data_IF_175824062066
#
_entry.id   IF_175824062066
#
_cell.length_a   1.000
_cell.length_b   1.000
_cell.length_c   1.000
_cell.angle_alpha   90.00
_cell.angle_beta   90.00
_cell.angle_gamma   90.00
#
_symmetry.space_group_name_H-M   'P 1'
#
loop_
_entity.id
_entity.type
_entity.pdbx_description
1 polymer ?
#
# COMPACT_ATOMS: atom_id res chain seq x y z
N UNK A 1 9.53 -17.28 -8.66
CA UNK A 1 9.40 -15.75 -8.67
C UNK A 1 11.54 -16.03 -9.46
N UNK A 2 11.33 -15.21 -10.67
CA UNK A 2 12.42 -15.03 -11.67
C UNK A 2 13.34 -13.81 -11.17
N UNK A 3 12.19 -12.61 -11.43
CA UNK A 3 13.09 -10.98 -10.85
C UNK A 3 12.13 -10.11 -10.18
N UNK A 4 12.17 -9.12 -9.62
CA UNK A 4 12.04 -7.83 -8.70
C UNK A 4 12.22 -6.85 -9.07
N UNK A 5 11.18 -5.69 -9.62
CA UNK A 5 11.24 -4.70 -10.61
C UNK A 5 11.11 -3.68 -9.47
N UNK A 6 11.42 -2.44 -8.45
CA UNK A 6 10.76 -1.72 -7.69
C UNK A 6 10.95 -0.40 -8.87
N UNK A 7 9.67 0.16 -8.75
CA UNK A 7 9.52 1.66 -9.74
C UNK A 7 10.03 2.60 -9.19
N UNK A 8 10.66 3.70 -9.70
CA UNK A 8 10.70 4.96 -9.08
C UNK A 8 9.53 6.02 -9.50
N UNK A 9 8.69 6.30 -9.06
CA UNK A 9 7.17 6.70 -8.35
C UNK A 9 7.28 7.73 -7.83
N UNK A 10 8.73 8.18 -7.52
CA UNK A 10 9.03 9.15 -6.58
C UNK A 10 8.53 8.66 -5.04
N UNK A 11 7.63 9.90 -4.39
CA UNK A 11 7.06 9.37 -3.25
C UNK A 11 5.52 8.63 -3.44
N UNK A 12 5.89 7.33 -3.14
CA UNK A 12 5.02 5.99 -3.43
C UNK A 12 5.42 5.12 -3.80
N UNK A 13 4.86 4.07 -4.08
CA UNK A 13 4.90 2.52 -4.24
C UNK A 13 4.84 1.73 -5.52
N UNK A 14 5.52 1.17 -5.64
CA UNK A 14 5.31 0.15 -7.25
C UNK A 14 6.70 -0.87 -7.89
N UNK A 15 5.85 -2.29 -7.20
CA UNK A 15 6.35 -3.22 -6.84
C UNK A 15 6.16 -4.32 -8.33
N UNK A 16 7.07 -5.10 -9.07
CA UNK A 16 6.32 -5.80 -9.55
C UNK A 16 7.35 -7.26 -9.63
N UNK A 17 7.08 -8.47 -9.15
CA UNK A 17 7.40 -9.51 -8.97
C UNK A 17 7.04 -9.99 -10.41
N UNK A 18 7.88 -10.60 -10.81
CA UNK A 18 8.14 -11.69 -12.18
C UNK A 18 8.26 -13.21 -11.92
N UNK A 19 6.84 -13.75 -12.67
CA UNK A 19 7.06 -15.29 -12.57
C UNK A 19 7.63 -15.94 -14.32
N UNK A 20 7.96 -17.18 -14.09
CA UNK A 20 8.36 -17.73 -14.90
C UNK A 20 8.20 -17.90 -16.18
N UNK A 21 6.38 -17.91 -15.96
CA UNK A 21 5.24 -18.25 -17.06
C UNK A 21 5.44 -16.54 -17.80
N UNK A 22 6.37 -15.54 -17.77
CA UNK A 22 6.00 -14.41 -17.65
C UNK A 22 4.41 -13.72 -17.38
N UNK A 23 4.37 -14.28 -16.52
CA UNK A 23 3.25 -13.79 -15.24
C UNK A 23 4.07 -12.76 -14.39
N UNK A 24 2.96 -11.54 -13.89
CA UNK A 24 3.70 -10.61 -13.02
C UNK A 24 2.74 -10.45 -11.86
N UNK A 25 2.89 -10.21 -10.73
CA UNK A 25 2.44 -9.25 -9.22
C UNK A 25 2.79 -8.49 -9.32
N UNK A 26 1.85 -7.17 -9.70
CA UNK A 26 2.09 -5.66 -9.45
C UNK A 26 1.37 -5.49 -8.10
N UNK A 27 2.43 -4.73 -6.92
CA UNK A 27 2.12 -4.81 -5.79
C UNK A 27 2.13 -3.49 -5.62
N UNK A 28 1.04 -2.38 -5.35
CA UNK A 28 0.66 -1.15 -5.64
C UNK A 28 1.15 -0.49 -6.59
N UNK A 29 0.68 0.92 -7.06
CA UNK A 29 1.02 1.55 -7.62
C UNK A 29 0.78 3.05 -7.61
N UNK A 30 1.75 4.01 -7.32
CA UNK A 30 0.83 5.20 -7.21
C UNK A 30 2.25 6.03 -6.57
N UNK A 31 1.66 7.42 -6.68
CA UNK A 31 2.46 8.40 -5.97
C UNK A 31 1.66 9.35 -5.35
N UNK A 32 2.32 10.09 -4.75
CA UNK A 32 2.21 11.71 -3.97
C UNK A 32 2.33 12.96 -5.22
N UNK A 33 3.68 12.72 -5.40
CA UNK A 33 4.02 13.48 -6.43
C UNK A 33 3.36 13.65 -7.70
N UNK A 34 3.44 14.47 -8.67
CA UNK A 34 2.54 14.69 -10.20
C UNK A 34 3.74 14.64 -11.17
N UNK A 35 4.78 14.96 -10.94
CA UNK A 35 6.23 13.79 -11.94
C UNK A 35 7.07 13.82 -11.55
N UNK A 36 7.80 12.84 -11.86
CA UNK A 36 9.53 12.42 -11.83
C UNK A 36 10.19 13.55 -11.83
N UNK A 37 11.22 13.60 -10.82
CA UNK A 37 12.65 14.36 -11.04
C UNK A 37 13.53 13.87 -11.93
N UNK A 38 13.68 12.54 -11.90
CA UNK A 38 14.87 12.01 -12.80
C UNK A 38 14.61 13.40 -14.41
N UNK A 39 13.26 13.17 -15.13
CA UNK A 39 13.23 13.44 -16.28
C UNK A 39 12.04 14.43 -16.33
N UNK A 40 11.19 14.37 -15.20
CA UNK A 40 10.40 15.77 -15.59
C UNK A 40 9.19 15.72 -16.36
N UNK A 41 8.66 14.27 -16.46
CA UNK A 41 7.69 13.80 -16.99
C UNK A 41 6.48 13.45 -15.94
N UNK A 42 5.06 14.05 -15.89
CA UNK A 42 4.01 13.67 -15.15
C UNK A 42 4.25 11.91 -14.85
N UNK A 43 3.94 11.59 -14.09
CA UNK A 43 4.15 10.37 -13.54
C UNK A 43 2.52 9.33 -13.76
N UNK A 44 1.96 9.83 -14.09
CA UNK A 44 0.23 9.20 -14.82
C UNK A 44 0.76 8.90 -16.19
N UNK A 45 1.57 9.93 -17.03
CA UNK A 45 2.22 9.01 -18.10
C UNK A 45 3.46 8.10 -18.19
N UNK A 46 4.17 8.56 -16.85
CA UNK A 46 5.43 7.06 -16.51
C UNK A 46 4.26 6.02 -16.09
N UNK A 47 3.28 6.10 -15.63
CA UNK A 47 2.78 4.74 -15.60
C UNK A 47 1.77 4.25 -16.60
N UNK A 48 1.04 5.38 -17.69
CA UNK A 48 0.68 4.84 -19.01
C UNK A 48 1.08 4.43 -20.07
N UNK A 49 2.20 4.71 -20.05
CA UNK A 49 3.52 4.38 -21.62
C UNK A 49 4.47 3.44 -20.98
N UNK A 50 5.12 3.74 -19.66
CA UNK A 50 6.64 2.90 -19.29
C UNK A 50 5.64 1.83 -18.64
N UNK A 51 5.22 1.55 -17.26
CA UNK A 51 4.98 0.40 -16.76
C UNK A 51 3.70 -0.26 -17.47
N UNK A 52 2.66 -0.02 -18.29
CA UNK A 52 1.88 -0.44 -18.72
C UNK A 52 2.24 -1.15 -20.05
N UNK A 53 3.07 -0.59 -20.57
CA UNK A 53 3.69 -0.88 -21.95
C UNK A 53 4.37 -1.82 -21.74
N UNK A 54 5.20 -2.34 -20.70
CA UNK A 54 6.17 -2.93 -20.44
C UNK A 54 5.79 -4.36 -20.22
N UNK A 55 4.29 -4.30 -19.39
CA UNK A 55 4.05 -5.32 -18.77
C UNK A 55 2.31 -6.04 -20.17
N UNK A 56 2.26 -4.96 -20.65
CA UNK A 56 0.99 -5.51 -21.60
C UNK A 56 1.20 -6.75 -22.05
N UNK A 57 2.37 -7.43 -22.48
CA UNK A 57 2.37 -8.61 -23.51
C UNK A 57 2.50 -9.86 -22.06
N UNK A 58 2.60 -9.88 -20.84
CA UNK A 58 2.77 -10.58 -19.58
C UNK A 58 1.35 -11.29 -20.00
N UNK A 59 1.82 -12.85 -19.67
CA UNK A 59 0.76 -13.97 -19.51
C UNK A 59 -0.42 -13.80 -18.97
N UNK A 60 -0.08 -13.52 -17.59
CA UNK A 60 -1.26 -13.27 -16.70
C UNK A 60 -0.60 -12.02 -15.69
N UNK A 61 -1.51 -11.16 -15.51
CA UNK A 61 -1.45 -10.24 -14.77
C UNK A 61 -2.01 -10.01 -13.47
N UNK A 62 -1.61 -10.12 -11.98
CA UNK A 62 -1.99 -9.84 -11.29
C UNK A 62 -1.90 -8.28 -10.45
N UNK A 63 -3.07 -7.67 -9.84
CA UNK A 63 -2.40 -7.03 -8.81
C UNK A 63 -2.91 -6.85 -7.46
N UNK A 64 -1.94 -6.35 -6.37
CA UNK A 64 -2.15 -6.44 -5.24
C UNK A 64 -2.51 -5.10 -4.29
N UNK A 65 -3.43 -4.52 -4.15
CA UNK A 65 -3.21 -3.07 -3.20
C UNK A 65 -2.78 -3.62 -1.71
N UNK A 66 -1.90 -2.84 -0.64
CA UNK A 66 -1.72 -2.94 0.43
C UNK A 66 -2.76 -2.35 1.46
N UNK A 67 -2.98 -0.73 0.95
CA UNK A 67 -3.61 0.16 1.63
C UNK A 67 -4.63 1.21 0.97
N UNK A 68 -5.26 1.82 0.78
CA UNK A 68 -5.86 2.94 0.72
C UNK A 68 -5.48 4.32 0.81
N UNK A 69 -3.84 4.89 0.46
CA UNK A 69 -3.22 5.94 0.26
C UNK A 69 -3.09 6.31 -1.22
N UNK A 70 -2.86 7.56 -1.58
CA UNK A 70 -2.62 7.86 -3.03
C UNK A 70 -1.35 7.43 -3.67
N UNK A 71 -0.43 7.51 -2.65
CA UNK A 71 0.49 6.86 -2.93
C UNK A 71 0.96 5.71 -3.37
N UNK A 72 0.04 4.46 -3.17
CA UNK A 72 -0.50 3.49 -3.29
C UNK A 72 -1.31 2.86 -4.10
N UNK A 73 -2.50 3.59 -4.74
CA UNK A 73 -3.66 3.37 -5.46
C UNK A 73 -3.42 4.46 -6.47
N UNK A 74 -2.90 5.46 -6.69
CA UNK A 74 -3.27 6.79 -7.99
C UNK A 74 -2.64 6.02 -9.47
N UNK A 75 -1.77 5.09 -9.86
CA UNK A 75 -1.10 4.33 -10.96
C UNK A 75 -1.71 3.48 -10.94
N UNK A 76 -2.52 2.76 -10.00
CA UNK A 76 -3.53 1.45 -10.28
C UNK A 76 -4.67 1.88 -11.42
N UNK A 77 -5.30 2.99 -10.97
CA UNK A 77 -6.58 3.80 -11.66
C UNK A 77 -6.16 4.51 -13.24
N UNK A 78 -4.66 4.63 -13.33
CA UNK A 78 -4.35 5.33 -14.58
C UNK A 78 -4.34 4.19 -15.37
N UNK A 79 -3.68 2.75 -14.98
CA UNK A 79 -3.45 1.92 -15.56
C UNK A 79 -5.01 1.18 -16.23
N UNK A 80 -6.24 1.28 -14.95
CA UNK A 80 -7.53 0.47 -15.45
C UNK A 80 -7.93 1.59 -16.35
N UNK A 81 -7.61 3.02 -16.03
CA UNK A 81 -8.50 3.96 -16.99
C UNK A 81 -7.95 4.18 -18.65
N UNK A 82 -6.79 3.47 -18.86
CA UNK A 82 -6.25 3.06 -19.78
C UNK A 82 -6.82 1.91 -20.81
N UNK A 83 -6.64 0.92 -19.54
CA UNK A 83 -7.41 -0.23 -20.04
C UNK A 83 -8.03 -1.14 -19.45
N UNK A 84 -9.38 -0.98 -19.27
CA UNK A 84 -10.29 -1.93 -18.40
C UNK A 84 -9.89 -3.41 -18.88
N UNK A 85 -10.13 -4.17 -17.35
CA UNK A 85 -9.78 -5.70 -17.87
C UNK A 85 -7.92 -6.08 -17.73
N UNK A 86 -7.60 -4.40 -17.21
CA UNK A 86 -5.88 -4.79 -17.67
C UNK A 86 -5.54 -6.36 -16.40
N UNK A 87 -5.62 -5.93 -15.70
CA UNK A 87 -5.43 -7.44 -14.29
C UNK A 87 -6.38 -8.18 -14.53
N UNK A 88 -5.83 -9.56 -14.41
CA UNK A 88 -6.75 -11.13 -14.81
C UNK A 88 -7.09 -11.49 -13.73
N UNK A 89 -6.20 -10.41 -12.00
CA UNK A 89 -6.54 -10.64 -10.75
C UNK A 89 -6.33 -9.51 -9.98
N UNK A 90 -7.38 -9.26 -9.64
CA UNK A 90 -6.84 -7.74 -8.37
C UNK A 90 -7.38 -8.63 -7.11
N UNK A 91 -6.72 -8.31 -5.95
CA UNK A 91 -6.67 -8.27 -4.57
C UNK A 91 -6.86 -6.62 -3.97
N UNK A 92 -7.37 -6.68 -3.07
CA UNK A 92 -7.69 -5.14 -2.29
C UNK A 92 -7.91 -5.58 -1.28
N UNK A 93 -7.37 -5.04 0.30
CA UNK A 93 -7.34 -4.86 1.19
C UNK A 93 -8.62 -5.00 2.06
N UNK A 94 -9.00 -5.93 2.81
CA UNK A 94 -10.17 -5.88 3.25
C UNK A 94 -10.32 -4.87 4.71
N UNK A 95 -11.44 -4.70 4.81
CA UNK A 95 -11.46 -3.89 5.67
C UNK A 95 -11.62 -4.30 7.37
N UNK A 96 -10.68 -4.11 8.36
CA UNK A 96 -10.85 -4.69 9.54
C UNK A 96 -11.71 -4.09 10.31
N UNK A 97 -12.65 -5.17 11.08
CA UNK A 97 -13.31 -4.85 12.31
C UNK A 97 -13.04 -5.20 13.65
N UNK A 98 -12.98 -4.40 14.71
CA UNK A 98 -12.69 -4.06 16.15
C UNK A 98 -13.38 -5.59 16.98
N UNK A 99 -13.36 -5.44 18.21
CA UNK A 99 -13.77 -6.58 18.98
C UNK A 99 -15.06 -6.50 19.03
N UNK A 100 -16.47 -5.79 18.70
CA UNK A 100 -17.40 -5.48 18.70
C UNK A 100 -18.14 -5.64 17.35
N UNK A 101 -16.78 -6.16 16.30
CA UNK A 101 -17.45 -6.16 14.94
C UNK A 101 -17.70 -4.79 14.33
N UNK A 102 -16.99 -3.28 14.59
CA UNK A 102 -17.67 -2.49 14.32
C UNK A 102 -16.07 -1.90 13.18
N UNK A 103 -16.28 -2.08 11.64
CA UNK A 103 -15.89 -1.50 10.69
C UNK A 103 -15.61 0.07 11.03
N UNK A 104 -14.60 0.41 11.74
CA UNK A 104 -14.17 1.80 12.41
C UNK A 104 -13.41 3.18 11.15
N UNK A 105 -12.74 2.21 10.66
CA UNK A 105 -12.32 2.70 8.90
C UNK A 105 -13.29 3.39 8.11
N UNK A 106 -14.58 2.51 7.75
CA UNK A 106 -15.56 2.18 7.00
C UNK A 106 -16.50 3.75 7.35
N UNK A 107 -17.01 3.65 9.12
CA UNK A 107 -17.59 4.43 9.53
C UNK A 107 -16.93 5.28 9.50
N UNK A 108 -16.21 5.98 9.87
CA UNK A 108 -15.35 7.49 9.67
C UNK A 108 -15.39 7.80 8.35
N UNK A 109 -14.70 6.80 7.61
CA UNK A 109 -15.13 7.61 5.91
C UNK A 109 -16.99 8.00 4.72
N UNK A 110 -17.27 6.95 5.72
CA UNK A 110 -18.82 7.41 5.98
C UNK A 110 -19.47 8.58 6.42
N UNK A 111 -18.82 9.51 7.55
CA UNK A 111 -18.84 10.67 8.20
C UNK A 111 -18.34 11.67 7.29
N UNK A 112 -17.12 11.29 6.92
CA UNK A 112 -16.42 12.42 5.92
C UNK A 112 -16.91 12.35 4.75
N UNK A 113 -17.85 11.39 4.06
CA UNK A 113 -18.41 11.37 2.87
C UNK A 113 -19.66 11.94 2.96
N UNK A 114 -20.31 12.52 4.29
CA UNK A 114 -21.91 13.19 4.13
C UNK A 114 -21.49 14.61 4.95
N UNK A 115 -20.43 14.82 6.02
CA UNK A 115 -20.37 16.05 6.83
C UNK A 115 -19.28 17.08 5.76
N UNK A 116 -18.17 16.77 5.08
CA UNK A 116 -17.11 17.11 4.60
C UNK A 116 -17.26 16.73 3.28
N UNK A 117 -18.20 17.15 2.45
CA UNK A 117 -18.80 16.95 0.97
C UNK A 117 -17.81 18.40 0.17
N UNK A 118 -17.31 19.16 0.80
CA UNK A 118 -15.83 19.85 0.08
C UNK A 118 -14.94 19.07 -0.52
N UNK A 119 -15.06 19.05 -2.04
CA UNK A 119 -13.77 18.27 -2.80
C UNK A 119 -12.71 18.62 -2.11
N UNK A 120 -11.52 18.69 -1.16
CA UNK A 120 -10.98 18.52 -0.54
C UNK A 120 -9.59 16.84 -0.97
N UNK A 121 -8.67 17.13 -0.77
CA UNK A 121 -8.12 15.70 -1.48
C UNK A 121 -8.19 15.15 -0.02
N UNK A 122 -8.69 15.26 0.94
CA UNK A 122 -9.13 14.14 2.03
C UNK A 122 -10.14 13.39 2.28
N UNK A 123 -11.20 14.76 1.28
CA UNK A 123 -12.55 14.06 0.99
C UNK A 123 -12.69 13.38 0.26
N UNK A 124 -11.83 13.74 -0.72
CA UNK A 124 -11.38 12.13 -2.27
C UNK A 124 -10.77 10.81 -1.96
N UNK A 125 -10.03 10.96 -0.65
CA UNK A 125 -9.40 9.90 -0.31
C UNK A 125 -10.62 8.74 0.45
N UNK A 126 -10.60 9.70 1.24
CA UNK A 126 -11.72 8.89 2.18
C UNK A 126 -13.13 8.27 1.05
N UNK A 127 -14.11 8.94 -0.39
CA UNK A 127 -14.42 8.62 -1.10
C UNK A 127 -13.69 7.70 -1.82
N UNK A 128 -12.91 7.29 -2.55
CA UNK A 128 -12.25 6.20 -2.78
C UNK A 128 -12.31 5.15 -2.12
N UNK A 129 -11.50 5.48 -0.73
CA UNK A 129 -12.08 3.80 0.01
C UNK A 129 -13.06 3.25 0.17
N UNK A 130 -14.50 3.87 0.29
CA UNK A 130 -15.62 3.69 0.44
C UNK A 130 -16.21 2.57 -0.79
N UNK A 131 -15.62 3.33 -2.26
CA UNK A 131 -15.91 2.50 -3.77
C UNK A 131 -14.67 2.03 -4.23
N UNK A 132 -13.86 1.65 -3.44
CA UNK A 132 -13.36 0.86 -3.83
C UNK A 132 -13.11 -0.51 -4.58
N UNK A 133 -13.84 -1.43 -4.00
CA UNK A 133 -14.74 -2.37 -4.82
C UNK A 133 -15.55 -2.40 -5.80
N UNK A 134 -16.66 -1.29 -5.86
CA UNK A 134 -17.50 -0.87 -6.95
C UNK A 134 -16.61 -0.62 -7.81
N UNK A 135 -15.98 0.60 -7.54
CA UNK A 135 -15.32 1.24 -8.79
C UNK A 135 -14.19 0.11 -9.75
N UNK A 136 -13.46 -0.98 -8.79
CA UNK A 136 -12.38 -1.87 -9.76
C UNK A 136 -13.35 -2.85 -10.18
N UNK A 137 -14.61 -3.63 -9.98
CA UNK A 137 -15.29 -4.44 -10.27
C UNK A 137 -16.17 -3.57 -11.88
N UNK A 138 -16.50 -2.51 -11.39
CA UNK A 138 -16.80 -2.13 -12.88
C UNK A 138 -15.93 -1.95 -14.04
N UNK A 139 -14.58 -1.56 -13.59
CA UNK A 139 -13.66 -1.66 -14.50
C UNK A 139 -12.73 -3.22 -15.21
N UNK A 140 -12.94 -4.05 -14.38
CA UNK A 140 -12.32 -5.18 -14.30
C UNK A 140 -13.31 -6.38 -14.49
N UNK A 141 -14.33 -6.65 -13.75
CA UNK A 141 -15.59 -7.67 -13.72
C UNK A 141 -15.37 -8.28 -12.06
N UNK A 142 -16.24 -8.27 -11.73
CA UNK A 142 -16.74 -8.40 -10.29
C UNK A 142 -16.03 -9.85 -9.90
N UNK A 143 -15.48 -10.68 -10.90
CA UNK A 143 -15.13 -12.29 -10.32
C UNK A 143 -13.22 -11.90 -10.28
N UNK A 144 -12.94 -10.91 -10.87
CA UNK A 144 -11.80 -10.86 -10.96
C UNK A 144 -11.00 -9.95 -9.81
N UNK A 145 -12.31 -9.63 -8.96
CA UNK A 145 -11.80 -8.75 -7.83
C UNK A 145 -11.86 -9.71 -6.21
N UNK A 146 -10.93 -9.92 -5.27
CA UNK A 146 -10.75 -10.21 -4.17
C UNK A 146 -10.62 -9.34 -3.00
N UNK A 147 -11.03 -9.58 -2.03
CA UNK A 147 -10.57 -8.88 -0.75
C UNK A 147 -9.61 -9.82 0.19
N UNK A 148 -8.46 -9.22 0.69
CA UNK A 148 -7.35 -10.03 1.52
C UNK A 148 -7.40 -9.57 2.70
N UNK A 149 -7.31 -10.84 3.57
CA UNK A 149 -7.09 -10.09 5.33
C UNK A 149 -6.20 -11.22 5.69
N UNK A 150 -5.91 -11.52 6.43
CA UNK A 150 -5.27 -12.38 7.47
C UNK A 150 -5.63 -13.53 7.63
N UNK A 151 -4.82 -14.30 7.35
CA UNK A 151 -5.52 -15.89 6.94
C UNK A 151 -5.89 -16.27 5.76
N UNK A 152 -6.21 -15.26 4.82
CA UNK A 152 -6.55 -15.77 3.43
C UNK A 152 -5.38 -16.61 2.96
N UNK A 153 -5.05 -16.61 1.47
CA UNK A 153 -3.82 -17.18 0.62
C UNK A 153 -4.30 -16.54 -0.81
N UNK A 154 -3.19 -16.48 -1.33
CA UNK A 154 -3.25 -16.32 -3.27
C UNK A 154 -2.06 -17.26 -3.56
N UNK A 155 -1.90 -17.00 -5.07
CA UNK A 155 -0.83 -18.36 -5.65
C UNK A 155 -0.30 -17.12 -6.56
N UNK A 156 0.83 -17.09 -7.16
CA UNK A 156 1.49 -16.26 -7.71
C UNK A 156 3.02 -17.48 -8.55
N UNK A 157 2.86 -17.77 -9.79
CA UNK A 157 3.73 -17.98 -10.30
C UNK A 157 4.65 -19.82 -9.58
N UNK A 158 2.98 -20.57 -9.28
CA UNK A 158 3.28 -21.77 -8.42
C UNK A 158 3.30 -21.39 -7.24
N UNK A 159 3.92 -20.32 -6.71
CA UNK A 159 4.26 -20.11 -5.07
C UNK A 159 3.27 -19.34 -4.55
N UNK A 160 2.86 -20.30 -2.94
CA UNK A 160 1.30 -19.73 -2.56
C UNK A 160 1.99 -18.69 -1.59
N UNK A 161 1.32 -17.41 -1.37
CA UNK A 161 1.41 -16.44 -0.60
C UNK A 161 0.23 -16.52 0.37
N UNK A 162 0.84 -16.16 1.68
CA UNK A 162 -0.24 -16.15 3.16
C UNK A 162 -0.11 -14.79 3.46
N UNK A 163 -1.49 -14.42 3.56
CA UNK A 163 -1.72 -13.18 4.15
C UNK A 163 -1.35 -12.94 5.99
N UNK A 164 -0.67 -12.47 6.79
CA UNK A 164 -0.42 -12.46 7.73
C UNK A 164 -1.47 -11.18 8.69
N UNK A 165 -1.73 -10.09 7.77
CA UNK A 165 -2.17 -8.72 8.55
C UNK A 165 -3.12 -7.67 7.02
N UNK A 166 -4.10 -7.34 7.50
CA UNK A 166 -4.48 -7.24 8.84
C UNK A 166 -5.81 -8.24 9.00
N UNK A 167 -6.19 -8.48 9.93
CA UNK A 167 -7.11 -9.53 11.02
C UNK A 167 -8.60 -9.03 10.74
N UNK A 168 -9.74 -9.86 10.14
CA UNK A 168 -11.02 -9.20 9.80
C UNK A 168 -11.62 -9.00 11.05
N UNK A 169 -11.40 -9.39 12.30
CA UNK A 169 -11.93 -9.02 13.89
C UNK A 169 -11.20 -9.00 14.72
N UNK A 170 -11.41 -8.61 15.73
CA UNK A 170 -10.30 -7.73 17.01
C UNK A 170 -9.29 -7.24 16.63
N UNK A 171 -9.77 -6.64 15.72
CA UNK A 171 -8.40 -5.45 15.30
C UNK A 171 -8.53 -4.30 16.40
N UNK A 172 -6.80 -4.30 16.38
CA UNK A 172 -6.90 -3.07 17.50
C UNK A 172 -6.53 -2.02 17.13
N UNK A 173 -7.60 -1.06 16.67
CA UNK A 173 -7.59 0.31 16.99
C UNK A 173 -7.23 1.30 18.01
N UNK A 174 -6.31 2.20 17.66
CA UNK A 174 -5.83 2.92 18.80
C UNK A 174 -7.26 3.56 19.95
N UNK A 175 -7.16 3.73 20.65
CA UNK A 175 -8.29 4.27 21.85
C UNK A 175 -8.17 5.79 21.22
N UNK A 176 -7.40 6.48 20.67
CA UNK A 176 -7.79 7.69 19.74
C UNK A 176 -8.46 8.12 18.43
N UNK A 177 -8.05 6.75 17.93
CA UNK A 177 -9.02 6.55 16.80
C UNK A 177 -10.36 6.35 17.29
N UNK A 178 -10.47 4.98 17.93
CA UNK A 178 -11.95 4.54 18.20
C UNK A 178 -12.65 5.19 19.04
N UNK A 179 -12.32 6.62 19.84
CA UNK A 179 -12.98 7.41 20.81
C UNK A 179 -13.32 8.57 19.86
N UNK A 180 -12.89 8.75 18.65
CA UNK A 180 -13.44 9.79 17.63
C UNK A 180 -14.74 9.48 16.98
N UNK A 181 -14.47 7.94 16.47
CA UNK A 181 -15.47 7.67 15.79
C UNK A 181 -16.34 7.37 16.59
N UNK A 182 -16.67 6.47 17.85
CA UNK A 182 -17.31 7.08 18.75
C UNK A 182 -18.09 8.41 19.18
N UNK A 183 -17.23 9.45 19.54
CA UNK A 183 -17.83 10.82 19.59
C UNK A 183 -18.79 11.21 18.28
N UNK A 184 -18.19 10.82 17.51
CA UNK A 184 -19.06 11.15 15.51
C UNK A 184 -20.67 10.31 16.06
N UNK A 185 -20.18 9.06 16.36
CA UNK A 185 -21.71 8.20 16.65
C UNK A 185 -22.62 8.75 17.86
N UNK A 186 -21.85 9.12 19.36
CA UNK A 186 -22.73 10.22 20.41
C UNK A 186 -23.58 11.14 19.66
N UNK A 187 -23.01 12.06 18.82
CA UNK A 187 -23.39 13.16 18.71
C UNK A 187 -24.80 13.04 17.37
N UNK A 188 -24.86 11.70 16.90
CA UNK A 188 -26.18 11.47 16.06
C UNK A 188 -27.50 10.42 17.16
N UNK A 189 -26.74 10.32 17.96
CA UNK A 189 -27.16 9.42 19.16
C UNK A 189 -28.38 9.52 19.94
N UNK A 190 -29.20 10.79 19.95
CA UNK A 190 -29.72 11.30 20.89
C UNK A 190 -31.17 11.57 20.29
N UNK A 191 -32.04 11.04 21.22
CA UNK A 191 -33.19 10.52 21.03
C UNK A 191 -34.47 11.30 20.37
N UNK A 192 -34.36 13.16 20.22
CA UNK A 192 -34.94 14.08 20.19
C UNK A 192 -34.29 14.45 18.80
N UNK A 193 -33.59 14.18 17.87
CA UNK A 193 -32.98 14.35 16.83
C UNK A 193 -34.10 13.91 15.85
N UNK A 194 -33.95 14.06 14.47
CA UNK A 194 -35.11 13.84 13.71
C UNK A 194 -34.87 12.87 12.93
N UNK A 195 -35.71 11.80 12.38
CA UNK A 195 -35.57 10.50 11.92
C UNK A 195 -34.33 10.00 11.07
N UNK A 196 -33.73 11.08 10.05
CA UNK A 196 -33.05 10.76 9.07
C UNK A 196 -31.63 10.72 10.06
N UNK A 197 -31.14 10.79 11.43
CA UNK A 197 -30.44 10.72 12.00
C UNK A 197 -30.23 9.23 12.56
N UNK A 198 -30.94 8.73 12.96
CA UNK A 198 -31.58 7.00 13.40
C UNK A 198 -31.08 6.33 11.84
N UNK A 199 -32.23 6.82 10.52
CA UNK A 199 -31.44 5.85 9.26
C UNK A 199 -30.29 6.47 9.16
N UNK A 200 -29.47 7.21 9.18
CA UNK A 200 -28.23 7.08 8.93
C UNK A 200 -27.29 6.05 9.77
N UNK A 201 -27.89 6.47 10.70
CA UNK A 201 -26.84 5.19 11.72
C UNK A 201 -27.11 3.54 11.11
N UNK A 202 -28.50 3.49 11.05
CA UNK A 202 -28.92 2.16 10.38
C UNK A 202 -28.12 1.91 9.18
N UNK A 203 -27.94 2.48 8.13
CA UNK A 203 -27.58 2.78 6.86
C UNK A 203 -25.84 2.51 6.78
N UNK A 204 -25.31 2.86 7.46
CA UNK A 204 -24.20 3.22 8.10
C UNK A 204 -23.54 1.72 8.53
N UNK A 205 -24.34 1.01 9.57
CA UNK A 205 -23.91 0.04 10.08
C UNK A 205 -24.55 -1.06 8.96
N UNK A 206 -25.70 -1.19 8.07
CA UNK A 206 -25.43 -1.92 7.06
C UNK A 206 -24.71 -2.41 6.07
N UNK A 207 -24.31 -0.75 5.44
CA UNK A 207 -23.10 -0.71 4.72
C UNK A 207 -21.72 -1.10 4.90
N UNK A 208 -21.32 -0.88 5.99
CA UNK A 208 -20.02 -1.70 6.59
C UNK A 208 -20.45 -3.22 6.66
N UNK A 209 -21.12 -3.13 7.02
CA UNK A 209 -21.27 -5.04 6.88
C UNK A 209 -21.06 -5.99 5.43
N UNK A 210 -22.40 -5.05 4.58
CA UNK A 210 -22.48 -5.34 3.10
C UNK A 210 -20.84 -5.40 2.83
N UNK A 211 -19.88 -4.55 2.91
CA UNK A 211 -18.93 -3.96 2.32
C UNK A 211 -17.93 -5.37 3.04
N UNK A 212 -17.92 -5.29 4.63
CA UNK A 212 -16.94 -6.26 4.94
C UNK A 212 -17.44 -7.73 4.78
N UNK A 213 -18.53 -8.08 4.01
CA UNK A 213 -18.84 -9.11 3.37
C UNK A 213 -18.44 -9.58 1.48
N UNK A 214 -18.33 -8.20 1.12
CA UNK A 214 -18.36 -8.14 -0.15
C UNK A 214 -16.23 -8.10 0.29
N UNK A 215 -15.41 -7.91 1.10
CA UNK A 215 -13.96 -8.05 1.32
C UNK A 215 -13.77 -9.35 1.43
N UNK A 216 -14.79 -10.44 1.76
CA UNK A 216 -14.20 -11.94 2.39
C UNK A 216 -13.43 -12.76 2.23
N UNK A 217 -12.75 -12.33 0.91
CA UNK A 217 -11.93 -13.81 0.29
C UNK A 217 -12.24 -14.19 -0.61
N UNK A 218 -13.88 -14.07 -0.67
CA UNK A 218 -14.32 -15.00 -1.76
C UNK A 218 -14.37 -13.90 -2.97
N UNK A 219 -14.28 -14.10 -4.41
CA UNK A 219 -14.58 -13.51 -5.94
C UNK A 219 -15.89 -12.58 -5.61
N UNK A 220 -15.77 -11.30 -6.02
CA UNK A 220 -16.60 -10.26 -6.02
C UNK A 220 -17.99 -10.61 -6.36
N UNK A 221 -19.23 -10.59 -6.63
CA UNK A 221 -20.57 -10.64 -7.30
C UNK A 221 -20.99 -9.61 -7.14
N UNK A 222 -21.82 -9.38 -8.75
CA UNK A 222 -22.64 -7.96 -8.89
C UNK A 222 -23.59 -7.72 -7.50
N UNK A 223 -23.85 -8.50 -7.11
CA UNK A 223 -25.33 -8.50 -5.93
C UNK A 223 -24.46 -7.58 -5.11
N UNK A 224 -23.63 -8.27 -4.09
CA UNK A 224 -23.17 -7.25 -3.61
C UNK A 224 -21.88 -6.17 -3.46
N UNK A 225 -22.46 -5.76 -5.18
CA UNK A 225 -21.54 -4.19 -5.33
C UNK A 225 -22.27 -4.02 -5.24
N UNK A 226 -24.19 -4.37 -6.30
CA UNK A 226 -25.26 -3.93 -6.23
C UNK A 226 -25.89 -2.69 -4.49
N UNK A 227 -25.51 -4.12 -3.93
CA UNK A 227 -26.02 -3.76 -2.46
C UNK A 227 -24.92 -2.71 -1.50
N UNK A 228 -24.00 -3.05 -2.09
CA UNK A 228 -23.17 -1.36 -1.26
C UNK A 228 -23.37 -0.34 -2.01
N UNK A 229 -23.83 -0.11 -3.28
CA UNK A 229 -23.57 0.87 -4.07
C UNK A 229 -25.29 1.14 -3.84
N UNK A 230 -26.58 0.57 -3.70
CA UNK A 230 -27.94 0.97 -3.11
C UNK A 230 -27.47 1.87 -1.87
N UNK A 231 -26.81 1.14 -0.46
CA UNK A 231 -26.75 1.60 0.53
C UNK A 231 -26.18 2.94 0.71
N UNK A 232 -24.73 3.12 -0.14
CA UNK A 232 -24.23 4.57 -0.25
C UNK A 232 -24.32 5.28 -0.65
N UNK A 233 -25.90 5.30 -1.88
CA UNK A 233 -26.77 6.24 -2.22
C UNK A 233 -27.83 6.62 -1.53
N UNK A 234 -28.35 5.63 -0.61
CA UNK A 234 -29.56 5.88 0.29
C UNK A 234 -29.00 6.91 1.24
N UNK A 235 -27.77 6.63 1.55
CA UNK A 235 -26.86 7.09 2.84
C UNK A 235 -26.71 8.65 2.32
N UNK A 236 -26.36 9.02 1.06
CA UNK A 236 -26.44 10.06 0.18
C UNK A 236 -27.11 11.09 0.09
N UNK A 237 -28.86 10.60 0.07
CA UNK A 237 -29.84 11.23 -0.28
C UNK A 237 -30.11 12.02 1.23
N UNK A 238 -29.68 11.41 2.37
CA UNK A 238 -29.87 11.76 3.51
C UNK A 238 -28.72 13.40 3.98
N UNK A 239 -27.92 13.41 3.19
CA UNK A 239 -26.80 14.33 3.32
C UNK A 239 -27.36 15.92 3.22
N UNK A 240 -28.17 16.03 2.81
CA UNK A 240 -28.67 17.48 2.83
C UNK A 240 -29.66 17.60 4.21
N UNK A 241 -30.07 16.64 4.75
CA UNK A 241 -31.11 16.98 5.95
C UNK A 241 -29.78 16.16 7.48
N UNK A 242 -28.84 15.47 6.69
CA UNK A 242 -28.51 15.46 7.68
C UNK A 242 -27.15 16.63 8.08
N UNK A 243 -27.37 17.65 7.59
CA UNK A 243 -26.12 18.83 7.49
C UNK A 243 -26.73 20.04 7.66
N UNK A 244 -28.23 19.59 7.98
CA UNK A 244 -29.10 20.89 8.62
C UNK A 244 -29.28 20.47 10.39
N UNK A 245 -28.81 19.19 10.64
CA UNK A 245 -28.89 19.33 12.17
C UNK A 245 -28.24 20.18 12.78
N UNK A 246 -28.37 20.28 14.16
CA UNK A 246 -27.65 20.58 15.19
C UNK A 246 -26.40 20.47 15.73
N UNK A 247 -26.26 18.98 15.65
CA UNK A 247 -24.87 18.41 16.06
C UNK A 247 -23.92 18.64 14.56
N UNK A 248 -24.28 18.76 13.54
CA UNK A 248 -23.21 18.70 12.25
C UNK A 248 -22.45 19.72 12.23
N UNK A 249 -21.90 20.75 12.87
CA UNK A 249 -20.80 21.95 12.89
C UNK A 249 -19.79 20.79 13.89
N UNK A 250 -20.28 20.14 15.01
CA UNK A 250 -19.81 19.25 16.25
C UNK A 250 -18.83 18.04 15.05
N UNK A 251 -19.58 17.27 14.44
CA UNK A 251 -18.91 16.51 13.38
C UNK A 251 -18.21 17.28 12.95
N UNK A 252 -18.17 18.30 11.96
CA UNK A 252 -17.32 18.89 11.25
C UNK A 252 -16.11 19.07 11.81
N UNK A 253 -16.43 19.90 13.13
CA UNK A 253 -15.16 20.10 13.87
C UNK A 253 -14.57 18.88 14.35
N UNK A 254 -15.32 17.94 14.86
CA UNK A 254 -14.62 16.47 14.89
C UNK A 254 -13.37 15.54 13.50
N UNK A 255 -14.27 15.95 12.35
CA UNK A 255 -13.44 15.36 11.58
C UNK A 255 -12.83 15.97 10.78
N UNK A 256 -12.62 17.58 11.31
CA UNK A 256 -11.40 18.26 10.95
C UNK A 256 -10.18 18.69 12.30
N UNK A 257 -9.86 17.76 13.24
CA UNK A 257 -9.04 18.01 14.28
C UNK A 257 -7.98 17.12 13.49
N UNK A 258 -6.89 18.07 13.70
CA UNK A 258 -5.84 17.73 13.43
C UNK A 258 -5.26 16.09 14.10
N UNK A 259 -5.29 15.83 15.59
CA UNK A 259 -5.11 14.58 16.03
C UNK A 259 -5.83 13.84 15.64
N UNK A 260 -7.55 13.91 14.89
CA UNK A 260 -8.27 12.93 14.13
C UNK A 260 -7.90 12.28 12.53
N UNK A 261 -7.25 13.27 12.13
CA UNK A 261 -6.85 13.04 10.61
C UNK A 261 -5.80 12.02 10.90
N UNK A 262 -4.61 13.01 11.33
CA UNK A 262 -3.67 11.61 11.85
C UNK A 262 -3.97 10.54 11.84
N UNK A 263 -4.60 10.28 13.05
CA UNK A 263 -4.79 9.00 13.87
C UNK A 263 -5.67 7.97 12.67
N UNK A 264 -6.31 8.61 11.99
CA UNK A 264 -7.10 8.27 10.77
C UNK A 264 -6.42 7.41 9.76
N UNK A 265 -5.43 8.04 9.41
CA UNK A 265 -4.21 8.18 8.24
C UNK A 265 -3.20 6.89 8.88
N UNK A 266 -2.93 6.89 10.47
CA UNK A 266 -2.46 5.89 11.06
C UNK A 266 -2.86 5.05 10.86
N UNK A 267 -4.41 4.79 11.34
CA UNK A 267 -5.21 3.82 11.46
C UNK A 267 -5.27 2.83 9.70
N UNK A 268 -5.33 3.53 8.63
CA UNK A 268 -5.13 3.10 7.68
C UNK A 268 -3.85 2.34 7.19
N UNK A 269 -2.82 3.03 7.49
CA UNK A 269 -1.65 2.72 7.27
C UNK A 269 -1.61 1.29 7.65
N UNK A 270 -1.43 1.12 9.33
CA UNK A 270 -1.72 0.34 9.85
C UNK A 270 -2.19 -0.91 9.49
N UNK A 271 -3.37 -0.59 8.86
CA UNK A 271 -4.01 -2.17 8.55
C UNK A 271 -4.13 -2.30 6.68
N UNK A 272 -2.38 -2.26 6.47
CA UNK A 272 -1.90 -2.62 5.48
C UNK A 272 -1.50 -4.24 5.49
N UNK A 273 -1.69 -4.98 3.94
CA UNK A 273 -2.05 -5.97 3.45
C UNK A 273 -0.27 -6.19 3.85
N UNK A 274 0.05 -7.11 4.71
CA UNK A 274 1.14 -7.66 4.79
C UNK A 274 1.35 -9.01 4.82
N UNK A 275 2.21 -9.62 3.98
CA UNK A 275 1.76 -10.99 3.23
C UNK A 275 3.91 -11.52 2.97
N UNK A 276 3.83 -12.90 3.02
CA UNK A 276 4.51 -13.60 2.48
C UNK A 276 4.93 -15.00 1.83
N UNK A 277 5.18 -15.39 1.03
CA UNK A 277 5.57 -16.87 0.76
C UNK A 277 4.96 -18.00 1.56
N UNK A 278 4.29 -18.70 1.53
CA UNK A 278 4.35 -19.88 2.50
C UNK A 278 5.59 -21.00 2.03
N UNK A 279 6.83 -20.80 2.77
CA UNK A 279 8.17 -21.83 2.92
C UNK A 279 7.39 -23.12 2.56
N UNK A 280 8.07 -24.04 1.59
CA UNK A 280 7.29 -25.48 1.77
C UNK A 280 8.97 -26.45 2.44
N UNK A 281 9.96 -25.34 2.19
CA UNK A 281 11.11 -25.91 2.66
C UNK A 281 12.04 -25.29 3.19
N UNK A 282 13.30 -25.48 3.01
CA UNK A 282 14.41 -24.63 3.50
C UNK A 282 14.18 -22.97 3.09
N UNK A 283 14.91 -22.42 3.59
CA UNK A 283 14.96 -20.77 3.15
C UNK A 283 15.59 -20.50 2.02
N UNK A 284 14.73 -19.81 0.89
CA UNK A 284 14.75 -19.53 -0.61
C UNK A 284 14.80 -18.48 -1.22
N UNK A 285 15.04 -17.98 -2.45
CA UNK A 285 15.00 -16.73 -3.26
C UNK A 285 13.65 -16.52 -3.43
N UNK A 286 12.62 -17.06 -2.79
CA UNK A 286 11.15 -16.48 -2.68
C UNK A 286 10.74 -16.43 -1.59
N UNK A 287 11.44 -15.98 -0.46
CA UNK A 287 11.09 -15.51 0.53
C UNK A 287 11.75 -14.25 0.81
N UNK A 288 9.98 -13.49 0.39
CA UNK A 288 9.77 -12.51 0.55
C UNK A 288 8.41 -11.89 1.24
N UNK A 289 9.09 -11.12 2.63
CA UNK A 289 8.26 -9.96 3.04
C UNK A 289 7.47 -8.43 2.18
N UNK A 290 6.68 -8.92 2.01
CA UNK A 290 5.83 -7.62 1.31
C UNK A 290 4.80 -6.86 2.68
N UNK A 291 5.53 -5.42 3.19
CA UNK A 291 4.97 -4.85 4.42
C UNK A 291 3.63 -4.20 4.14
N UNK A 292 3.57 -3.31 3.22
CA UNK A 292 2.39 -2.39 2.52
C UNK A 292 3.52 -1.40 3.42
N UNK A 293 2.23 -0.55 4.18
CA UNK A 293 2.94 0.15 5.60
C UNK A 293 2.61 0.17 6.68
N UNK A 294 2.65 -1.12 7.09
CA UNK A 294 2.20 -1.52 8.28
C UNK A 294 2.91 -0.72 9.62
N UNK A 295 2.56 -0.34 11.13
CA UNK A 295 2.82 0.20 11.38
C UNK A 295 3.71 -1.11 12.49
N UNK A 296 4.84 -0.80 13.40
CA UNK A 296 5.33 -1.43 14.35
C UNK A 296 4.99 -2.46 14.98
N UNK A 297 3.54 -1.80 15.48
CA UNK A 297 2.68 -3.22 16.54
C UNK A 297 2.34 -3.75 15.95
N UNK A 298 1.78 -3.53 14.58
CA UNK A 298 1.59 -4.78 13.31
C UNK A 298 2.69 -5.83 13.30
N UNK A 299 3.81 -5.84 13.19
CA UNK A 299 5.05 -6.54 13.47
C UNK A 299 4.97 -7.67 14.86
N UNK A 300 4.89 -6.63 15.88
CA UNK A 300 4.44 -7.01 17.25
C UNK A 300 3.07 -8.11 17.68
N UNK A 301 2.34 -8.15 16.89
CA UNK A 301 1.11 -8.81 16.64
C UNK A 301 1.57 -9.56 15.63
N UNK A 302 2.12 -9.86 14.71
CA UNK A 302 2.39 -11.34 13.80
C UNK A 302 4.15 -11.58 13.77
N UNK A 303 4.74 -11.45 14.84
CA UNK A 303 5.86 -11.64 15.29
C UNK A 303 6.41 -13.43 15.27
N UNK A 304 5.23 -13.96 15.85
CA UNK A 304 5.42 -15.48 15.75
C UNK A 304 4.97 -16.51 14.31
N UNK A 305 4.76 -15.16 13.57
CA UNK A 305 4.09 -16.04 12.08
C UNK A 305 5.18 -15.51 11.10
N UNK A 306 6.37 -14.65 11.52
CA UNK A 306 7.42 -14.70 10.61
C UNK A 306 9.01 -15.39 10.89
N UNK A 307 9.27 -15.63 8.97
CA UNK A 307 10.48 -15.98 9.31
C UNK A 307 11.42 -15.26 9.91
N UNK A 308 12.63 -16.26 10.77
CA UNK A 308 13.65 -15.29 11.24
C UNK A 308 14.92 -15.01 10.23
N UNK A 309 14.35 -15.33 8.98
CA UNK A 309 15.29 -15.23 7.79
C UNK A 309 14.03 -14.65 6.70
N UNK A 310 14.36 -13.39 5.46
CA UNK A 310 14.03 -13.15 4.11
C UNK A 310 15.24 -13.01 3.33
N UNK A 311 14.59 -13.39 1.76
CA UNK A 311 15.72 -13.13 1.12
C UNK A 311 15.33 -11.44 0.60
N UNK A 312 13.84 -11.35 0.58
CA UNK A 312 13.59 -9.83 0.77
C UNK A 312 12.83 -9.35 1.64
N UNK A 313 13.06 -8.03 2.03
CA UNK A 313 12.60 -7.50 3.21
C UNK A 313 11.94 -5.85 2.35
N UNK A 314 10.78 -5.85 1.88
CA UNK A 314 10.15 -4.61 1.70
C UNK A 314 10.38 -3.89 3.03
N UNK A 315 10.44 -2.44 2.74
CA UNK A 315 10.57 -1.91 4.12
C UNK A 315 8.94 -1.34 4.44
N UNK A 316 8.72 -0.59 5.32
CA UNK A 316 7.49 -0.34 5.83
C UNK A 316 7.19 0.95 5.17
N UNK A 317 5.69 1.78 4.87
CA UNK A 317 6.07 3.62 5.15
C UNK A 317 7.12 4.10 4.45
N UNK A 318 7.69 3.55 3.29
CA UNK A 318 9.20 4.54 2.53
C UNK A 318 10.17 4.47 3.17
N UNK A 319 10.51 3.60 4.18
CA UNK A 319 11.82 3.40 5.28
C UNK A 319 11.88 4.33 5.97
N UNK A 320 10.71 5.42 6.64
CA UNK A 320 10.49 6.37 7.73
C UNK A 320 10.52 5.77 8.87
N UNK A 321 11.22 6.53 9.83
CA UNK A 321 11.80 5.95 10.95
C UNK A 321 10.31 5.61 11.88
N UNK A 322 9.23 5.83 11.62
CA UNK A 322 7.91 5.91 12.16
C UNK A 322 7.47 4.74 12.09
N UNK A 323 7.86 3.80 11.32
CA UNK A 323 7.22 2.62 10.55
C UNK A 323 8.27 1.48 11.25
N UNK A 324 9.65 1.74 11.81
CA UNK A 324 10.34 0.94 12.00
C UNK A 324 9.75 0.03 13.28
N UNK A 325 10.30 -1.17 13.01
CA UNK A 325 9.57 -2.49 14.01
C UNK A 325 11.22 -2.83 14.40
N UNK A 326 11.19 -2.88 16.20
CA UNK A 326 12.20 -3.90 16.52
C UNK A 326 12.52 -5.11 16.45
N UNK A 327 11.28 -5.91 15.86
CA UNK A 327 11.25 -6.98 15.57
C UNK A 327 12.27 -7.19 14.02
N UNK A 328 12.36 -6.15 13.56
CA UNK A 328 13.53 -6.28 12.15
C UNK A 328 15.06 -6.21 12.84
N UNK A 329 15.49 -6.06 13.89
CA UNK A 329 16.40 -6.48 14.64
C UNK A 329 16.41 -8.02 15.02
N UNK A 330 15.76 -8.72 15.23
CA UNK A 330 15.69 -10.31 15.40
C UNK A 330 15.62 -11.02 13.79
N UNK A 331 15.07 -10.21 12.75
CA UNK A 331 15.24 -10.98 11.30
C UNK A 331 16.15 -10.45 10.94
N UNK A 332 16.51 -11.41 9.56
CA UNK A 332 17.70 -11.27 8.87
C UNK A 332 17.22 -11.47 7.38
N UNK A 333 17.55 -10.15 6.82
CA UNK A 333 17.27 -9.62 4.93
C UNK A 333 18.15 -9.73 4.18
N UNK A 334 18.63 -10.08 3.21
CA UNK A 334 19.53 -10.09 2.29
C UNK A 334 19.49 -9.11 1.16
N UNK A 335 18.02 -8.50 1.06
CA UNK A 335 17.54 -7.12 0.39
C UNK A 335 16.64 -6.91 1.24
N UNK A 336 17.23 -5.33 0.95
CA UNK A 336 15.67 -4.53 1.32
C UNK A 336 15.43 -3.90 -0.06
N UNK A 337 14.04 -3.54 0.04
CA UNK A 337 13.35 -2.78 -1.50
C UNK A 337 12.75 -1.49 -0.77
N UNK A 338 13.15 -0.10 -0.75
CA UNK A 338 12.99 0.73 -0.11
C UNK A 338 12.52 1.84 -0.98
N UNK A 339 11.10 2.00 -1.24
CA UNK A 339 10.81 3.09 -2.58
C UNK A 339 10.86 4.14 -1.29
N UNK A 340 11.51 5.31 -1.71
CA UNK A 340 11.62 6.34 -1.32
C UNK A 340 11.19 7.82 -2.48
N UNK A 341 11.06 8.55 -2.45
CA UNK A 341 11.37 9.99 -3.51
C UNK A 341 11.42 11.34 -2.28
N UNK A 342 11.45 12.27 -3.17
CA UNK A 342 11.54 13.62 -2.59
C UNK A 342 9.63 14.34 -2.46
N UNK A 343 9.33 14.61 -1.34
CA UNK A 343 8.19 14.80 -0.86
C UNK A 343 7.90 15.57 0.38
N UNK A 344 7.78 16.84 0.08
CA UNK A 344 7.37 17.62 1.44
C UNK A 344 7.11 17.62 2.97
N UNK A 345 6.62 16.76 2.87
CA UNK A 345 5.18 15.69 4.40
C UNK A 345 5.96 14.36 4.34
N UNK A 346 6.92 14.11 2.90
CA UNK A 346 7.61 12.48 3.61
C UNK A 346 9.04 12.76 4.35
N UNK A 347 8.64 11.45 5.24
CA UNK A 347 9.78 11.35 6.25
C UNK A 347 10.83 11.01 5.86
N UNK A 348 12.43 11.16 6.28
CA UNK A 348 13.43 10.49 6.02
C UNK A 348 13.66 9.12 5.97
N UNK A 349 14.55 8.30 5.17
CA UNK A 349 14.68 7.22 5.86
C UNK A 349 15.98 6.70 7.01
N UNK A 350 14.90 5.87 7.90
CA UNK A 350 15.46 6.11 8.78
C UNK A 350 17.08 5.06 9.37
N UNK A 351 17.60 5.53 10.16
CA UNK A 351 19.80 4.99 10.02
C UNK A 351 19.10 3.85 10.53
N UNK A 352 18.15 3.12 11.29
CA UNK A 352 18.26 1.63 11.17
C UNK A 352 18.01 0.89 10.24
N UNK A 353 17.46 1.33 8.90
CA UNK A 353 17.76 0.74 7.67
C UNK A 353 19.06 1.10 7.20
N UNK A 354 19.37 2.21 7.00
CA UNK A 354 20.78 2.19 6.27
C UNK A 354 22.06 1.15 6.94
N UNK A 355 21.66 0.89 8.31
CA UNK A 355 22.86 0.51 8.74
C UNK A 355 23.19 -1.15 9.05
N UNK A 356 21.42 -1.26 8.79
CA UNK A 356 20.87 -3.06 8.45
C UNK A 356 21.74 -3.87 7.49
N UNK A 357 22.01 -5.02 7.74
CA UNK A 357 23.27 -5.37 6.84
C UNK A 357 22.73 -6.22 5.79
N UNK A 358 21.69 -5.75 4.93
CA UNK A 358 21.61 -6.08 3.82
C UNK A 358 21.75 -5.01 2.37
N UNK A 359 22.09 -5.84 1.17
CA UNK A 359 21.85 -4.97 -0.19
C UNK A 359 20.58 -3.91 -0.14
N UNK A 360 20.73 -2.74 -0.45
CA UNK A 360 19.59 -1.34 -0.41
C UNK A 360 19.32 -1.79 -1.75
N UNK A 361 18.00 -1.52 -2.45
CA UNK A 361 17.35 -1.09 -3.76
C UNK A 361 16.56 -0.07 -3.31
N UNK A 362 17.02 1.20 -3.49
CA UNK A 362 16.23 2.35 -2.97
C UNK A 362 15.76 3.11 -4.46
N UNK A 363 14.84 3.77 -4.84
CA UNK A 363 14.29 4.19 -5.52
C UNK A 363 14.82 5.42 -6.10
N UNK A 364 15.16 6.48 -4.77
CA UNK A 364 15.27 7.62 -4.80
C UNK A 364 16.50 7.85 -3.19
N UNK A 365 17.55 8.75 -3.54
CA UNK A 365 18.71 9.17 -2.48
C UNK A 365 18.57 10.47 -1.68
N UNK A 366 17.58 11.26 -2.51
CA UNK A 366 17.05 12.29 -1.77
C UNK A 366 16.90 12.26 0.03
N UNK A 367 15.91 11.50 0.41
CA UNK A 367 15.41 10.82 1.69
C UNK A 367 16.62 10.46 2.56
N UNK A 368 17.40 10.09 1.59
CA UNK A 368 18.43 9.24 2.52
C UNK A 368 19.47 10.02 3.26
N UNK A 369 19.77 10.39 4.52
CA UNK A 369 20.56 11.34 5.61
C UNK A 369 22.07 10.84 5.18
N UNK A 370 22.59 9.24 5.04
CA UNK A 370 23.86 8.99 4.65
C UNK A 370 24.00 9.40 3.37
N UNK A 371 23.61 9.19 2.22
CA UNK A 371 23.67 10.02 0.97
C UNK A 371 23.98 11.52 0.45
N UNK A 372 23.19 12.16 1.76
CA UNK A 372 23.01 13.73 1.87
C UNK A 372 24.62 13.96 2.48
N UNK A 373 25.20 13.33 3.74
CA UNK A 373 26.38 13.48 4.01
C UNK A 373 27.36 13.09 3.68
N UNK A 374 27.59 12.02 2.61
CA UNK A 374 28.64 11.24 2.58
C UNK A 374 28.57 11.56 0.65
N UNK A 375 28.04 11.63 -0.11
CA UNK A 375 27.66 11.52 -1.40
C UNK A 375 27.61 10.39 -2.03
N UNK A 376 27.92 9.38 -1.44
CA UNK A 376 28.35 7.96 -1.83
C UNK A 376 27.19 7.22 -1.22
N UNK A 377 26.28 5.44 -1.75
CA UNK A 377 25.38 5.00 -1.40
C UNK A 377 26.16 3.88 -0.36
N UNK A 378 25.60 3.88 0.55
CA UNK A 378 25.59 2.91 2.03
C UNK A 378 25.57 1.34 1.21
N UNK A 379 25.18 1.50 0.22
CA UNK A 379 25.55 -0.01 -0.27
C UNK A 379 26.39 -0.22 -1.11
N UNK A 380 27.44 0.15 -1.21
CA UNK A 380 28.86 0.15 -1.76
C UNK A 380 29.61 -0.77 -0.88
N UNK A 381 29.16 -0.61 0.44
CA UNK A 381 29.76 -1.28 1.54
C UNK A 381 29.10 -2.77 1.53
N UNK A 382 27.82 -3.07 1.14
CA UNK A 382 26.86 -4.12 1.57
C UNK A 382 27.32 -5.08 0.33
N UNK A 383 27.25 -6.58 1.57
CA UNK A 383 28.08 -7.87 0.75
C UNK A 383 26.61 -8.36 -0.39
N UNK A 384 26.74 -8.65 -1.51
CA UNK A 384 25.93 -9.31 -2.48
C UNK A 384 26.15 -10.85 -2.39
N UNK A 385 25.25 -11.33 -1.97
CA UNK A 385 25.97 -13.50 -1.60
C UNK A 385 25.26 -13.95 -3.13
N UNK A 386 24.50 -13.02 -3.94
CA UNK A 386 24.36 -13.96 -5.33
C UNK A 386 24.92 -13.89 -6.45
N UNK A 387 26.33 -13.19 -6.02
CA UNK A 387 27.29 -13.31 -7.45
C UNK A 387 28.16 -14.58 -7.42
N UNK A 388 28.01 -14.32 -9.17
CA UNK A 388 28.56 -15.74 -9.26
C UNK A 388 30.01 -16.12 -8.93
N UNK A 389 30.89 -15.51 -8.63
CA UNK A 389 32.05 -16.02 -8.11
C UNK A 389 32.16 -15.89 -6.85
N UNK A 390 30.79 -15.79 -6.16
CA UNK A 390 30.71 -15.71 -4.74
C UNK A 390 30.82 -14.58 -4.20
N UNK A 391 30.35 -14.54 -3.12
CA UNK A 391 29.86 -13.51 -1.93
C UNK A 391 30.95 -11.98 -2.34
N UNK A 392 30.72 -11.09 -2.83
CA UNK A 392 31.45 -10.03 -2.75
C UNK A 392 30.84 -8.48 -2.39
N UNK A 393 31.79 -7.42 -2.36
CA UNK A 393 30.70 -6.13 -1.92
C UNK A 393 30.27 -5.96 -3.07
N UNK A 394 28.63 -5.12 -3.03
CA UNK A 394 27.70 -4.49 -3.92
C UNK A 394 28.93 -4.09 -5.27
N UNK A 395 29.68 -3.44 -4.82
CA UNK A 395 30.64 -2.62 -6.03
C UNK A 395 31.13 -3.08 -7.48
N UNK A 396 31.79 -4.53 -6.64
CA UNK A 396 32.28 -5.62 -8.09
C UNK A 396 31.22 -6.04 -8.53
N UNK A 397 29.88 -6.06 -8.16
CA UNK A 397 28.93 -6.63 -9.18
C UNK A 397 28.97 -5.85 -10.37
N UNK A 398 29.24 -7.37 -11.75
CA UNK A 398 29.36 -6.64 -12.97
C UNK A 398 28.40 -5.88 -13.47
N UNK A 399 27.23 -6.28 -12.86
CA UNK A 399 25.82 -5.53 -13.22
C UNK A 399 25.91 -3.95 -13.07
N UNK A 400 26.88 -3.81 -11.69
CA UNK A 400 26.41 -2.40 -10.88
C UNK A 400 27.84 -1.41 -11.93
N UNK A 401 28.66 -2.74 -12.19
CA UNK A 401 29.65 -1.99 -13.13
C UNK A 401 29.78 -1.12 -14.75
N UNK A 402 28.58 -1.90 -15.11
CA UNK A 402 27.92 -1.82 -16.46
C UNK A 402 28.70 -2.73 -17.73
N UNK A 403 29.30 -4.27 -16.60
CA UNK A 403 29.66 -4.90 -17.82
C UNK A 403 28.88 -6.02 -18.16
N UNK A 404 27.46 -5.67 -17.55
CA UNK A 404 26.54 -6.66 -18.25
C UNK A 404 25.32 -6.24 -17.64
N UNK A 405 24.00 -6.90 -18.48
CA UNK A 405 22.67 -6.30 -18.40
C UNK A 405 22.17 -6.36 -17.37
N UNK A 406 22.28 -8.17 -16.88
CA UNK A 406 21.25 -8.14 -16.18
C UNK A 406 22.17 -8.91 -14.31
N UNK A 407 21.97 -8.04 -13.89
CA UNK A 407 22.44 -8.67 -12.33
C UNK A 407 22.24 -10.11 -12.15
N UNK A 408 22.37 -10.18 -10.91
CA UNK A 408 23.07 -11.95 -10.84
C UNK A 408 21.59 -12.24 -9.55
N UNK A 409 21.08 -10.96 -8.65
CA UNK A 409 20.17 -11.29 -7.82
C UNK A 409 18.76 -11.11 -8.76
N UNK A 410 18.58 -10.66 -9.57
CA UNK A 410 17.38 -10.39 -10.43
C UNK A 410 16.87 -9.22 -9.92
N UNK A 411 17.41 -8.50 -9.25
CA UNK A 411 16.32 -7.27 -8.11
C UNK A 411 16.65 -6.23 -9.13
N UNK A 412 16.12 -4.96 -9.44
CA UNK A 412 16.08 -3.97 -10.44
C UNK A 412 15.51 -2.73 -9.76
N UNK A 413 16.10 -1.65 -9.76
CA UNK A 413 15.26 -0.50 -9.82
C UNK A 413 15.05 0.16 -10.73
N UNK A 414 14.02 0.44 -10.93
CA UNK A 414 13.63 0.94 -12.55
C UNK A 414 13.18 2.77 -12.64
N UNK A 415 13.83 3.24 -13.75
CA UNK A 415 13.38 4.79 -13.77
C UNK A 415 13.27 5.67 -15.16
N UNK A 416 13.68 6.45 -15.44
CA UNK A 416 13.63 7.22 -16.40
C UNK A 416 14.32 6.67 -17.62
N UNK A 417 15.57 6.04 -17.25
CA UNK A 417 16.63 5.56 -18.41
C UNK A 417 16.66 3.53 -18.04
N UNK A 418 15.24 3.24 -17.70
CA UNK A 418 15.46 1.94 -17.70
C UNK A 418 15.68 1.12 -15.80
N UNK A 419 15.83 0.05 -16.23
CA UNK A 419 16.56 -0.85 -15.07
C UNK A 419 18.28 -0.38 -14.61
N UNK A 420 18.18 -0.40 -13.04
CA UNK A 420 19.41 0.76 -12.56
C UNK A 420 20.22 -0.35 -11.85
N UNK A 421 20.85 -0.46 -10.88
CA UNK A 421 21.75 -0.70 -9.77
C UNK A 421 21.07 -0.42 -8.47
N UNK A 422 21.22 -1.39 -7.68
CA UNK A 422 21.24 -0.96 -6.14
C UNK A 422 22.12 0.02 -5.39
N UNK A 423 23.10 0.42 -6.46
CA UNK A 423 23.56 1.98 -5.65
C UNK A 423 22.92 3.20 -6.24
N UNK A 424 23.14 3.95 -5.20
CA UNK A 424 22.05 5.26 -5.76
C UNK A 424 23.23 5.99 -5.62
N UNK A 425 24.16 6.06 -6.51
CA UNK A 425 25.02 7.12 -6.76
C UNK A 425 25.52 7.12 -8.48
N UNK A 426 24.79 6.14 -8.54
CA UNK A 426 24.12 6.44 -10.44
C UNK A 426 22.88 6.52 -10.73
N UNK A 427 22.02 7.03 -9.19
CA UNK A 427 20.97 8.48 -10.08
C UNK A 427 21.60 9.52 -10.22
N UNK A 428 21.08 9.70 -11.62
CA UNK A 428 21.53 10.87 -12.27
C UNK A 428 21.27 12.12 -11.13
N UNK A 429 22.17 12.86 -10.59
CA UNK A 429 21.97 14.06 -10.10
C UNK A 429 21.01 15.01 -10.97
N UNK A 430 20.13 15.72 -10.69
CA UNK A 430 20.00 16.54 -11.83
C UNK A 430 21.07 17.18 -12.60
N UNK A 431 21.23 17.67 -13.43
CA UNK A 431 22.65 18.21 -14.13
C UNK A 431 22.42 19.91 -12.76
N UNK A 432 23.91 19.49 -12.46
CA UNK A 432 23.97 21.23 -11.53
C UNK A 432 23.65 22.73 -12.46
N UNK A 433 22.63 23.48 -11.92
CA UNK A 433 22.20 24.79 -12.31
C UNK A 433 21.30 25.10 -13.19
#
# INVERSE_FOLDING_TARGET
MEYVELYNVEYGECVVLGGAHHDILMVDCGSMNRSRKEDGRELTLCVSEEIFERYRKASSRTFLLSHCHRDHLSGFWNLLGKEPKYFNQIYLPASPCDRNGRALLLEFALFVFVFLRDQTDYSRANIASLRLFERTARASGPETVRGLGAGDSFVFDGVTYDVLWPPREDYPFSDLFAGAVEELNIELSSPFLPECARTFQALKNEFCRAYCQAASGAPLNAQAIAECTSLLVRIDELAAELNLLPPAPDIREILNRPVTRTAYADALNAASVVFHNRRTQEASLNDILMTGDAAPETFDAIADKLYAGYYILKTPHHGTASHWSHIFFELSAEHLLISSGGYDKGGKIAQEYVDFPAVKHCTNSEPCQWFQGSGCSCGRMAICYDLEDGPALSIKCPFVRGETQEAACRIYVVGSSGRRSCLCDNLSAAPPL
#
